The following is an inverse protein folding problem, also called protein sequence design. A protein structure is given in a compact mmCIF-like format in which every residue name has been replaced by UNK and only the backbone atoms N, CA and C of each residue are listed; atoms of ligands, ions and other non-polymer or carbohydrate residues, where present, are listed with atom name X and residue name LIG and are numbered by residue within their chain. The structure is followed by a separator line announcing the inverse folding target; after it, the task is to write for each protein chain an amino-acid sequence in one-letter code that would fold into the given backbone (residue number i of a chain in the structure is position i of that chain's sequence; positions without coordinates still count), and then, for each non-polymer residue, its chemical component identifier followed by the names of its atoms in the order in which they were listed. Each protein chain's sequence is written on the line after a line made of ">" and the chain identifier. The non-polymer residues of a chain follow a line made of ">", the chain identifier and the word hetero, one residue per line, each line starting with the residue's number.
data_IF_980694209781
#
_entry.id   IF_980694209781
#
_cell.length_a   1.000
_cell.length_b   1.000
_cell.length_c   1.000
_cell.angle_alpha   90.00
_cell.angle_beta   90.00
_cell.angle_gamma   90.00
#
_symmetry.space_group_name_H-M   'P 1'
#
loop_
_entity.id
_entity.type
_entity.pdbx_description
1 polymer ?
#
# COMPACT_ATOMS: atom_id res chain seq x y z
N UNK A 1 21.14 1.33 46.44
CA UNK A 1 20.23 2.03 45.90
C UNK A 1 19.51 0.57 45.71
N UNK A 2 19.03 -0.69 45.36
CA UNK A 2 18.38 -1.53 45.19
C UNK A 2 18.55 -2.49 45.81
N UNK A 3 17.82 -2.47 47.34
CA UNK A 3 17.89 -3.65 47.97
C UNK A 3 17.41 -3.19 49.41
N UNK A 4 16.14 -2.22 48.98
CA UNK A 4 15.15 -2.09 50.11
C UNK A 4 13.99 -1.83 50.02
N UNK A 5 13.42 -2.54 48.64
CA UNK A 5 11.80 -2.36 48.65
C UNK A 5 11.55 -3.62 48.25
N UNK A 6 11.99 -4.79 48.76
CA UNK A 6 11.76 -6.17 49.03
C UNK A 6 11.00 -6.42 49.92
N UNK A 7 11.00 -5.98 50.98
CA UNK A 7 10.93 -6.68 52.37
C UNK A 7 9.08 -5.61 52.78
N UNK A 8 8.32 -5.38 51.79
CA UNK A 8 7.08 -4.30 52.39
C UNK A 8 5.97 -4.96 51.74
N UNK A 9 5.57 -6.07 51.37
CA UNK A 9 4.50 -6.28 50.66
C UNK A 9 3.89 -7.97 51.28
N UNK A 10 4.88 -8.65 52.39
CA UNK A 10 4.93 -9.66 53.36
C UNK A 10 3.73 -9.45 54.21
N UNK A 11 2.89 -8.13 54.30
CA UNK A 11 1.54 -8.43 55.32
C UNK A 11 0.47 -7.42 54.56
N UNK A 12 -1.07 -8.52 54.38
CA UNK A 12 -2.38 -8.47 54.63
C UNK A 12 -2.84 -9.18 54.10
N UNK A 13 -3.99 -9.79 54.33
CA UNK A 13 -4.62 -10.72 54.23
C UNK A 13 -5.18 -11.86 54.02
N UNK A 14 -5.56 -12.59 54.84
CA UNK A 14 -6.15 -14.02 54.35
C UNK A 14 -7.90 -13.45 53.91
N UNK A 15 -8.19 -14.00 53.28
CA UNK A 15 -10.11 -14.62 52.88
C UNK A 15 -10.21 -16.02 53.54
N UNK A 16 -11.23 -16.67 53.84
CA UNK A 16 -11.61 -17.67 54.28
C UNK A 16 -12.84 -17.78 53.11
N UNK A 17 -12.13 -18.90 52.17
CA UNK A 17 -12.94 -19.91 51.51
C UNK A 17 -11.92 -21.48 51.33
N UNK A 18 -12.59 -22.32 51.96
CA UNK A 18 -11.93 -23.92 51.76
C UNK A 18 -12.62 -24.14 50.22
N UNK A 19 -12.06 -24.42 49.42
CA UNK A 19 -12.35 -24.77 48.09
C UNK A 19 -11.26 -26.27 47.65
N UNK A 20 -11.75 -27.09 47.98
CA UNK A 20 -10.98 -28.54 47.82
C UNK A 20 -10.30 -28.20 45.58
N UNK A 21 -9.00 -27.94 45.89
CA UNK A 21 -8.64 -27.51 44.15
C UNK A 21 -8.12 -28.91 44.32
N UNK A 22 -9.07 -29.78 43.16
CA UNK A 22 -8.71 -30.90 42.49
C UNK A 22 -6.84 -30.61 41.95
N UNK A 23 -6.27 -31.11 41.92
CA UNK A 23 -4.80 -30.93 41.57
C UNK A 23 -4.73 -31.02 40.37
N UNK A 24 -4.63 -29.92 39.50
CA UNK A 24 -4.50 -30.41 37.84
C UNK A 24 -3.18 -31.13 37.63
N UNK A 25 -3.03 -31.89 37.18
CA UNK A 25 -1.81 -32.53 36.87
C UNK A 25 -1.06 -32.14 35.43
N UNK A 26 -0.14 -32.07 35.41
CA UNK A 26 0.44 -31.52 34.31
C UNK A 26 1.33 -32.46 32.81
N UNK A 27 0.83 -33.97 33.82
CA UNK A 27 1.85 -35.11 32.88
C UNK A 27 0.34 -35.82 31.93
N UNK A 28 -0.51 -35.33 31.62
CA UNK A 28 -1.25 -36.05 30.70
C UNK A 28 -1.60 -35.16 29.65
N UNK A 29 -0.80 -33.83 29.38
CA UNK A 29 -1.06 -32.93 27.99
C UNK A 29 0.28 -33.57 27.39
N UNK A 30 -0.16 -34.84 26.46
CA UNK A 30 0.79 -35.00 25.55
C UNK A 30 0.97 -34.14 24.60
N UNK A 31 2.65 -34.08 24.02
CA UNK A 31 3.35 -33.27 23.38
C UNK A 31 2.58 -33.51 21.59
N UNK A 32 1.57 -33.18 21.58
CA UNK A 32 0.86 -33.01 20.53
C UNK A 32 1.71 -31.21 20.01
N UNK A 33 2.30 -31.58 18.97
CA UNK A 33 3.28 -30.57 18.58
C UNK A 33 2.25 -29.13 18.44
N UNK A 34 2.15 -28.38 19.24
CA UNK A 34 1.42 -27.21 19.37
C UNK A 34 1.63 -26.06 18.16
N UNK A 35 2.71 -26.34 17.30
CA UNK A 35 2.17 -26.01 15.80
C UNK A 35 1.12 -26.07 14.98
N UNK A 36 1.10 -27.53 15.40
CA UNK A 36 -0.23 -28.17 14.29
C UNK A 36 -1.67 -27.58 14.80
N UNK A 37 -1.88 -27.64 15.72
CA UNK A 37 -3.13 -27.08 16.83
C UNK A 37 -3.37 -25.34 16.41
N UNK A 38 -2.20 -24.81 16.26
CA UNK A 38 -2.33 -23.11 16.04
C UNK A 38 -2.73 -23.22 14.44
N UNK A 39 -1.73 -23.62 14.15
CA UNK A 39 -2.29 -24.23 12.27
C UNK A 39 -3.41 -24.31 12.05
N UNK A 40 -3.92 -25.75 12.53
CA UNK A 40 -5.71 -25.99 12.41
C UNK A 40 -6.56 -25.06 12.80
N UNK A 41 -6.53 -23.95 13.91
CA UNK A 41 -7.52 -23.39 14.08
C UNK A 41 -7.27 -22.28 13.23
N UNK A 42 -5.85 -21.96 12.62
CA UNK A 42 -6.32 -20.97 11.57
C UNK A 42 -6.38 -21.27 10.14
N UNK A 43 -6.02 -22.51 10.22
CA UNK A 43 -7.10 -22.73 8.63
C UNK A 43 -8.80 -23.08 8.83
N UNK A 44 -9.38 -23.77 10.40
CA UNK A 44 -10.67 -23.54 10.12
C UNK A 44 -11.08 -22.08 10.39
N UNK A 45 -10.22 -21.00 10.76
CA UNK A 45 -10.56 -19.38 10.34
C UNK A 45 -10.15 -18.68 8.91
N UNK A 46 -9.28 -20.16 8.38
CA UNK A 46 -8.97 -19.63 7.08
C UNK A 46 -9.26 -20.84 5.91
N UNK A 47 -10.87 -20.51 5.90
CA UNK A 47 -11.27 -21.53 4.95
C UNK A 47 -11.55 -20.73 3.46
N UNK A 48 -10.91 -21.16 2.68
CA UNK A 48 -10.51 -20.54 1.16
C UNK A 48 -12.16 -20.93 0.42
N UNK A 49 -12.21 -19.94 0.14
CA UNK A 49 -13.30 -19.73 -1.04
C UNK A 49 -12.40 -19.14 -2.84
N UNK A 50 -12.26 -20.55 -3.54
CA UNK A 50 -12.00 -20.42 -4.74
C UNK A 50 -13.47 -20.13 -5.25
N UNK A 51 -12.79 -18.88 -6.15
CA UNK A 51 -13.99 -18.52 -7.22
C UNK A 51 -14.22 -18.97 -8.16
N UNK A 52 -15.95 -19.59 -7.84
CA UNK A 52 -16.54 -20.42 -8.81
C UNK A 52 -16.25 -19.82 -10.38
N UNK A 53 -15.81 -21.21 -11.45
CA UNK A 53 -15.94 -20.78 -12.51
C UNK A 53 -17.56 -20.76 -12.86
N UNK A 54 -18.01 -19.32 -14.18
CA UNK A 54 -19.62 -19.18 -14.10
C UNK A 54 -19.63 -20.16 -14.76
N UNK A 55 -20.42 -21.15 -13.78
CA UNK A 55 -21.79 -22.63 -14.79
C UNK A 55 -22.42 -23.42 -13.97
N UNK A 56 -23.07 -23.05 -12.57
CA UNK A 56 -23.75 -23.80 -12.50
C UNK A 56 -24.98 -23.07 -11.36
N UNK A 57 -26.37 -22.89 -11.64
CA UNK A 57 -27.16 -22.05 -10.38
C UNK A 57 -26.98 -23.76 -9.59
N UNK A 58 -27.60 -23.40 -8.49
CA UNK A 58 -27.63 -24.52 -7.10
C UNK A 58 -27.86 -23.75 -5.85
N UNK A 59 -29.09 -23.24 -5.49
CA UNK A 59 -29.52 -23.05 -4.50
C UNK A 59 -28.53 -23.60 -3.61
N UNK A 60 -28.52 -22.03 -2.25
CA UNK A 60 -27.45 -22.26 -1.35
C UNK A 60 -28.79 -21.78 0.11
N UNK A 61 -28.84 -23.05 0.80
CA UNK A 61 -29.96 -22.65 2.31
C UNK A 61 -28.98 -21.74 3.34
N UNK A 62 -29.54 -20.99 4.17
CA UNK A 62 -29.11 -19.98 4.70
C UNK A 62 -28.72 -20.34 5.93
N UNK A 63 -27.29 -20.06 6.30
CA UNK A 63 -26.96 -19.52 7.33
C UNK A 63 -26.69 -18.02 7.51
N UNK A 64 -27.45 -17.24 8.26
CA UNK A 64 -27.75 -16.03 8.76
C UNK A 64 -26.44 -15.07 9.21
N UNK A 65 -25.53 -14.92 8.47
CA UNK A 65 -25.08 -13.42 8.52
C UNK A 65 -25.27 -12.29 7.70
N UNK A 66 -26.06 -11.57 8.40
CA UNK A 66 -26.58 -10.33 7.29
C UNK A 66 -25.09 -9.71 6.82
N UNK A 67 -23.93 -9.46 8.01
CA UNK A 67 -22.38 -9.30 7.70
C UNK A 67 -21.87 -9.63 6.40
N UNK A 68 -22.10 -9.01 5.43
CA UNK A 68 -20.61 -9.79 4.07
C UNK A 68 -18.97 -9.96 4.93
N UNK A 69 -18.84 -10.91 4.86
CA UNK A 69 -17.30 -11.33 5.23
C UNK A 69 -16.26 -10.60 4.95
N UNK A 70 -15.34 -9.35 5.32
CA UNK A 70 -14.07 -9.09 4.88
C UNK A 70 -13.46 -9.42 3.85
N UNK A 71 -13.56 -8.58 2.88
CA UNK A 71 -12.79 -8.87 1.42
C UNK A 71 -11.29 -8.76 1.65
N UNK A 72 -10.52 -9.58 1.53
CA UNK A 72 -9.24 -9.90 1.50
C UNK A 72 -8.73 -10.54 0.49
N UNK A 73 -8.64 -9.49 -0.20
CA UNK A 73 -7.01 -9.93 -1.64
C UNK A 73 -6.38 -10.37 -1.54
N UNK A 74 -5.86 -11.86 -1.62
CA UNK A 74 -4.90 -12.40 -1.49
C UNK A 74 -4.06 -12.54 -2.72
N UNK A 75 -2.75 -11.68 -3.25
CA UNK A 75 -2.19 -11.89 -4.38
C UNK A 75 -1.89 -10.82 -4.76
N UNK A 76 -1.11 -10.45 -5.96
CA UNK A 76 -0.50 -9.35 -6.73
C UNK A 76 -1.73 -8.87 -7.15
N UNK A 77 -1.56 -7.17 -7.12
CA UNK A 77 -2.52 -6.92 -7.73
C UNK A 77 -3.10 -7.03 -9.22
N UNK A 78 -4.01 -7.14 -9.41
CA UNK A 78 -4.42 -7.37 -11.09
C UNK A 78 -4.31 -5.71 -11.90
N UNK A 79 -3.61 -6.37 -13.24
CA UNK A 79 -2.42 -4.94 -14.18
C UNK A 79 -4.30 -4.21 -14.29
N UNK A 80 -5.49 -4.81 -14.26
CA UNK A 80 -6.46 -3.46 -15.08
C UNK A 80 -6.65 -2.39 -13.56
N UNK A 81 -6.42 -3.34 -12.66
CA UNK A 81 -6.54 -2.20 -11.60
C UNK A 81 -5.43 -0.97 -11.75
N UNK A 82 -4.11 -1.25 -12.10
CA UNK A 82 -3.35 -0.17 -12.73
C UNK A 82 -3.52 0.65 -13.76
N UNK A 83 -4.09 -0.62 -15.30
CA UNK A 83 -5.05 0.52 -16.00
C UNK A 83 -6.15 1.66 -15.99
N UNK A 84 -7.05 1.19 -14.75
CA UNK A 84 -8.23 2.17 -14.27
C UNK A 84 -7.55 2.99 -14.10
N UNK A 85 -6.47 3.05 -13.27
CA UNK A 85 -5.83 4.25 -12.04
C UNK A 85 -5.00 5.32 -12.88
N UNK A 86 -4.26 4.29 -13.81
CA UNK A 86 -3.75 5.62 -15.10
C UNK A 86 -4.53 6.19 -16.17
N UNK A 87 -5.87 5.49 -16.03
CA UNK A 87 -7.03 6.65 -17.05
C UNK A 87 -7.46 7.50 -15.88
N UNK A 88 -7.93 7.21 -15.09
CA UNK A 88 -7.96 8.03 -13.67
C UNK A 88 -7.01 9.58 -13.93
N UNK A 89 -5.87 9.18 -13.80
CA UNK A 89 -4.58 10.02 -13.49
C UNK A 89 -4.65 10.94 -14.85
N UNK A 90 -5.35 10.95 -16.24
CA UNK A 90 -5.84 11.28 -17.41
C UNK A 90 -5.40 10.68 -18.44
N UNK A 91 -4.69 9.17 -18.29
CA UNK A 91 -5.03 8.61 -19.34
C UNK A 91 -3.45 8.25 -19.53
N UNK A 92 -2.88 7.13 -20.80
CA UNK A 92 -2.06 6.90 -20.97
C UNK A 92 -0.95 8.01 -21.16
N UNK A 93 -1.09 9.13 -21.89
CA UNK A 93 -0.62 9.92 -22.57
C UNK A 93 0.48 11.01 -21.49
N UNK A 94 -0.37 10.96 -20.10
CA UNK A 94 -0.30 11.87 -19.15
C UNK A 94 1.08 10.73 -18.17
N UNK A 95 0.60 9.70 -17.84
CA UNK A 95 1.97 9.14 -17.72
C UNK A 95 2.73 8.71 -18.20
N UNK A 96 2.77 8.55 -19.32
CA UNK A 96 3.97 8.30 -20.68
C UNK A 96 4.60 9.63 -20.09
N UNK A 97 4.22 10.89 -20.12
CA UNK A 97 4.96 11.84 -20.13
C UNK A 97 5.19 12.61 -18.55
N UNK A 98 4.83 11.60 -17.43
CA UNK A 98 5.31 12.21 -16.36
C UNK A 98 6.87 11.05 -16.53
N UNK A 99 6.77 10.01 -17.26
CA UNK A 99 7.87 9.15 -17.09
C UNK A 99 8.94 9.72 -17.57
N UNK A 100 8.58 10.43 -18.86
CA UNK A 100 9.44 11.35 -19.62
C UNK A 100 10.24 12.27 -19.24
N UNK A 101 9.43 12.90 -18.60
CA UNK A 101 9.57 14.35 -17.33
C UNK A 101 10.73 13.59 -16.23
N UNK A 102 10.43 12.65 -15.42
CA UNK A 102 11.50 11.97 -14.80
C UNK A 102 12.86 11.73 -15.81
N UNK A 103 12.86 11.15 -16.49
CA UNK A 103 13.90 10.69 -17.23
C UNK A 103 14.69 12.09 -17.68
N UNK A 104 14.22 13.25 -18.32
CA UNK A 104 14.49 14.17 -18.93
C UNK A 104 15.38 15.13 -17.57
N UNK A 105 14.67 14.89 -16.39
CA UNK A 105 14.80 15.62 -14.97
C UNK A 105 15.86 14.94 -14.22
N UNK A 106 16.28 13.99 -14.50
CA UNK A 106 17.45 12.66 -14.33
C UNK A 106 18.79 13.25 -15.07
N UNK A 107 18.62 13.54 -16.24
CA UNK A 107 19.42 14.21 -16.95
C UNK A 107 20.12 15.28 -16.84
N UNK A 108 19.03 16.29 -16.54
CA UNK A 108 19.75 17.64 -16.04
C UNK A 108 20.06 17.23 -14.63
N UNK A 109 19.85 16.56 -13.46
CA UNK A 109 20.71 16.16 -11.84
C UNK A 109 21.72 15.88 -11.98
N UNK A 110 22.53 14.76 -13.75
CA UNK A 110 23.63 14.21 -13.31
C UNK A 110 24.08 15.25 -14.37
N UNK A 111 23.58 16.13 -14.99
CA UNK A 111 24.62 17.32 -15.62
C UNK A 111 25.62 17.47 -15.11
N UNK A 112 25.73 18.45 -13.98
CA UNK A 112 26.54 18.96 -13.06
C UNK A 112 28.15 17.63 -12.73
N UNK A 113 27.41 16.61 -12.77
CA UNK A 113 28.12 15.41 -11.86
C UNK A 113 29.33 15.21 -13.23
N UNK A 114 28.93 15.27 -14.81
CA UNK A 114 29.06 15.03 -16.22
C UNK A 114 30.13 15.96 -16.26
N UNK A 115 29.77 17.57 -16.33
CA UNK A 115 30.36 18.54 -15.99
C UNK A 115 31.57 19.11 -14.95
N UNK A 116 31.45 18.21 -13.55
CA UNK A 116 32.59 17.96 -12.99
C UNK A 116 33.94 17.11 -13.47
N UNK A 117 33.36 16.27 -13.95
CA UNK A 117 34.26 15.07 -14.43
C UNK A 117 35.08 15.41 -15.53
N UNK A 118 34.85 16.48 -16.67
CA UNK A 118 35.21 17.03 -17.93
C UNK A 118 35.94 18.15 -17.16
N UNK A 119 35.41 18.83 -16.31
CA UNK A 119 36.55 19.97 -15.58
C UNK A 119 37.68 19.54 -14.96
N UNK A 120 37.63 18.38 -14.13
CA UNK A 120 38.80 17.75 -13.57
C UNK A 120 39.73 17.46 -14.67
N UNK A 121 39.93 16.85 -16.10
CA UNK A 121 40.53 16.27 -17.11
C UNK A 121 41.07 17.88 -18.16
N UNK A 122 40.06 19.43 -17.72
CA UNK A 122 40.31 20.24 -18.83
C UNK A 122 40.54 19.84 -19.96
N UNK A 123 38.93 18.89 -20.35
CA UNK A 123 38.38 18.49 -21.90
C UNK A 123 38.62 19.68 -22.98
N UNK A 124 37.56 21.04 -22.74
CA UNK A 124 37.97 21.83 -23.45
C UNK A 124 38.65 22.99 -22.95
N UNK A 125 39.21 23.86 -23.61
CA UNK A 125 39.96 25.06 -23.48
C UNK A 125 39.54 25.86 -23.19
N UNK A 126 38.71 25.81 -21.77
CA UNK A 126 38.02 27.30 -21.23
C UNK A 126 38.72 27.50 -19.97
N UNK A 127 38.71 28.51 -19.58
CA UNK A 127 39.27 29.64 -18.56
C UNK A 127 38.34 28.38 -17.11
N UNK A 128 39.22 28.38 -15.80
CA UNK A 128 38.66 27.81 -14.82
C UNK A 128 37.61 29.12 -14.21
N UNK A 129 37.68 30.13 -14.78
CA UNK A 129 36.22 31.18 -14.43
C UNK A 129 34.95 30.46 -14.69
N UNK A 130 35.15 30.12 -16.38
CA UNK A 130 34.25 29.28 -17.30
C UNK A 130 33.92 28.09 -17.27
N UNK A 131 34.07 27.16 -16.55
CA UNK A 131 34.02 26.23 -16.03
C UNK A 131 33.43 26.16 -14.50
N UNK A 132 33.74 27.14 -13.58
CA UNK A 132 32.56 27.34 -13.06
C UNK A 132 31.69 28.24 -12.81
N UNK A 133 31.57 28.56 -14.17
CA UNK A 133 30.35 29.77 -14.12
C UNK A 133 28.86 28.19 -14.50
N UNK A 134 29.60 27.95 -15.09
CA UNK A 134 28.93 26.36 -16.24
C UNK A 134 28.39 25.45 -15.15
N UNK A 135 29.66 25.02 -14.68
CA UNK A 135 29.16 24.14 -13.25
C UNK A 135 27.82 24.42 -12.36
N UNK A 136 27.72 26.02 -11.80
CA UNK A 136 26.96 26.84 -11.31
C UNK A 136 25.69 26.76 -11.77
N UNK A 137 25.59 26.93 -12.73
CA UNK A 137 24.53 27.08 -13.78
C UNK A 137 23.61 26.10 -13.60
N UNK A 138 24.06 24.65 -14.03
CA UNK A 138 24.16 23.22 -13.99
C UNK A 138 23.56 23.43 -12.81
N UNK A 139 23.91 23.56 -11.93
CA UNK A 139 23.68 23.08 -10.39
C UNK A 139 22.38 23.88 -9.82
N UNK A 140 22.63 24.93 -10.89
CA UNK A 140 21.31 25.36 -10.13
C UNK A 140 19.41 24.72 -10.88
N UNK A 141 20.00 24.65 -12.52
CA UNK A 141 18.84 24.30 -12.84
C UNK A 141 18.45 22.61 -12.35
N UNK A 142 19.65 21.83 -11.99
CA UNK A 142 19.02 20.64 -11.61
C UNK A 142 18.73 20.73 -10.24
N UNK A 143 19.04 21.53 -9.45
CA UNK A 143 18.55 22.49 -7.85
C UNK A 143 16.40 22.63 -8.13
N UNK A 144 16.63 23.40 -9.11
CA UNK A 144 15.03 23.71 -9.64
C UNK A 144 14.06 22.57 -10.34
N UNK A 145 14.54 22.02 -11.42
CA UNK A 145 14.33 20.91 -11.74
C UNK A 145 13.80 19.70 -11.08
N UNK A 146 14.61 19.29 -10.07
CA UNK A 146 14.89 18.14 -9.07
C UNK A 146 13.33 18.26 -8.50
N UNK A 147 13.29 19.42 -7.65
CA UNK A 147 11.81 18.83 -6.80
C UNK A 147 10.34 19.37 -7.87
N UNK A 148 10.60 20.16 -9.13
CA UNK A 148 9.51 19.96 -9.84
C UNK A 148 9.09 19.18 -10.50
N UNK A 149 9.73 18.09 -10.90
CA UNK A 149 9.31 16.54 -11.24
C UNK A 149 8.57 16.17 -10.05
N UNK A 150 8.66 16.26 -8.90
CA UNK A 150 7.42 15.88 -7.26
C UNK A 150 6.65 16.29 -7.71
N UNK A 151 6.42 17.85 -7.58
CA UNK A 151 5.50 18.65 -7.95
C UNK A 151 4.48 18.24 -8.98
N UNK A 152 4.66 18.00 -10.14
CA UNK A 152 4.03 17.64 -11.67
C UNK A 152 3.60 16.54 -11.32
N UNK A 153 3.89 15.26 -10.57
CA UNK A 153 3.75 14.39 -10.60
C UNK A 153 2.33 14.07 -9.16
N UNK A 154 2.89 14.84 -8.10
CA UNK A 154 1.69 15.01 -7.44
C UNK A 154 0.45 15.61 -8.05
N UNK A 155 0.45 16.56 -8.64
CA UNK A 155 -0.88 17.12 -9.23
C UNK A 155 -1.57 15.99 -9.92
N UNK A 156 -1.00 15.59 -10.82
CA UNK A 156 -1.66 14.35 -11.40
C UNK A 156 -2.13 13.19 -10.83
N UNK A 157 -1.07 12.84 -9.86
CA UNK A 157 -2.03 11.85 -8.90
C UNK A 157 -2.92 12.26 -8.00
N UNK A 158 -2.66 13.27 -7.41
CA UNK A 158 -4.52 14.43 -6.86
C UNK A 158 -5.72 14.39 -7.86
N UNK A 159 -5.50 14.61 -9.15
CA UNK A 159 -6.60 14.41 -9.84
C UNK A 159 -7.22 12.92 -10.05
N UNK A 160 -5.96 11.40 -10.13
CA UNK A 160 -6.46 10.68 -9.70
C UNK A 160 -7.31 10.30 -8.78
N UNK A 161 -6.96 10.56 -7.28
CA UNK A 161 -7.40 10.85 -6.58
C UNK A 161 -8.99 11.42 -6.33
N UNK A 162 -9.22 12.28 -6.64
CA UNK A 162 -10.40 13.19 -6.84
C UNK A 162 -11.27 12.18 -7.89
N UNK A 163 -10.89 11.42 -8.55
CA UNK A 163 -11.38 11.33 -9.52
C UNK A 163 -12.28 9.44 -9.11
N UNK A 164 -11.12 8.85 -8.50
CA UNK A 164 -11.33 8.00 -7.56
C UNK A 164 -12.50 7.79 -6.88
N UNK A 165 -12.44 9.31 -5.94
CA UNK A 165 -13.12 9.31 -4.51
C UNK A 165 -14.21 9.89 -5.01
N UNK A 166 -14.68 10.54 -6.21
CA UNK A 166 -15.92 10.87 -6.86
C UNK A 166 -16.32 9.49 -7.28
N UNK A 167 -15.71 8.67 -8.05
CA UNK A 167 -16.41 7.45 -8.80
C UNK A 167 -17.18 6.52 -7.24
N UNK A 168 -16.24 6.67 -5.90
CA UNK A 168 -17.02 6.25 -4.90
C UNK A 168 -18.35 6.59 -4.41
N UNK A 169 -18.18 7.79 -4.08
CA UNK A 169 -18.69 8.53 -3.66
C UNK A 169 -20.27 8.63 -4.42
N UNK A 170 -20.20 8.36 -6.02
CA UNK A 170 -21.09 8.53 -6.48
C UNK A 170 -22.13 6.98 -6.71
N UNK A 171 -21.03 5.87 -6.56
CA UNK A 171 -21.56 4.81 -6.65
C UNK A 171 -22.11 4.24 -5.25
N UNK A 172 -21.76 5.01 -3.89
CA UNK A 172 -22.08 4.52 -2.73
C UNK A 172 -24.01 5.18 -2.67
N UNK A 173 -23.67 5.97 -3.31
CA UNK A 173 -24.77 7.43 -3.18
C UNK A 173 -26.22 6.59 -3.65
N UNK A 174 -25.96 5.93 -4.64
CA UNK A 174 -26.80 5.71 -5.67
C UNK A 174 -26.83 4.06 -5.17
N UNK A 175 -26.63 3.65 -4.58
CA UNK A 175 -26.61 2.23 -4.11
C UNK A 175 -28.08 1.61 -3.22
N UNK A 176 -28.33 0.24 -3.35
CA UNK A 176 -29.42 -0.08 -2.52
C UNK A 176 -29.50 0.08 -1.25
N UNK A 177 -30.89 -0.18 -0.68
CA UNK A 177 -30.62 -0.57 0.82
C UNK A 177 -30.13 -1.66 1.71
N UNK A 178 -30.34 -2.50 0.27
CA UNK A 178 -29.45 -3.95 0.90
C UNK A 178 -28.02 -3.44 1.07
N UNK A 179 -27.51 -2.47 0.49
CA UNK A 179 -26.27 -2.64 0.40
C UNK A 179 -25.52 -2.07 1.92
N UNK A 180 -26.11 -0.99 2.20
CA UNK A 180 -26.49 -0.53 3.61
C UNK A 180 -26.43 -1.41 4.90
N UNK A 181 -27.87 -2.29 4.64
CA UNK A 181 -27.89 -3.27 5.77
C UNK A 181 -27.03 -4.63 6.07
N UNK A 182 -25.99 -4.81 5.16
CA UNK A 182 -25.15 -6.00 4.64
C UNK A 182 -23.98 -5.50 4.91
N UNK A 183 -23.47 -4.00 4.54
CA UNK A 183 -22.11 -3.62 5.24
C UNK A 183 -21.77 -2.68 5.85
N UNK A 184 -21.37 -3.38 7.19
CA UNK A 184 -20.99 -2.76 8.15
C UNK A 184 -20.74 -1.36 8.08
N UNK A 185 -21.54 -0.02 8.79
CA UNK A 185 -20.41 1.15 8.95
C UNK A 185 -19.22 1.30 8.61
N UNK A 186 -18.60 1.08 9.71
CA UNK A 186 -17.32 0.98 9.84
C UNK A 186 -16.39 0.46 8.60
N UNK A 187 -16.73 -0.45 7.62
CA UNK A 187 -16.36 -0.92 6.67
C UNK A 187 -16.14 0.52 5.72
N UNK A 188 -17.33 1.41 5.22
CA UNK A 188 -17.62 2.32 4.54
C UNK A 188 -17.15 3.50 5.13
N UNK A 189 -16.48 3.75 6.51
CA UNK A 189 -16.20 4.88 6.85
C UNK A 189 -14.11 4.67 6.76
N UNK A 190 -14.19 3.20 6.99
CA UNK A 190 -12.40 2.92 6.76
C UNK A 190 -11.80 2.83 5.19
N UNK A 191 -13.37 2.75 4.18
CA UNK A 191 -12.65 3.37 2.61
C UNK A 191 -12.88 4.95 2.69
N UNK A 192 -13.53 5.32 3.04
CA UNK A 192 -13.65 7.07 2.72
C UNK A 192 -12.32 7.75 3.62
N UNK A 193 -12.00 7.03 4.59
CA UNK A 193 -10.85 7.77 5.38
C UNK A 193 -9.26 6.84 4.82
N UNK A 194 -8.90 5.44 5.30
CA UNK A 194 -7.76 4.72 5.52
C UNK A 194 -7.37 4.59 4.12
N UNK A 195 -8.60 4.72 2.99
CA UNK A 195 -8.12 3.69 1.82
C UNK A 195 -8.09 5.05 0.91
N UNK A 196 -8.95 5.97 0.86
CA UNK A 196 -8.40 7.64 0.34
C UNK A 196 -7.10 8.27 0.54
N UNK A 197 -6.81 7.89 2.24
CA UNK A 197 -5.81 8.61 2.60
C UNK A 197 -4.23 8.20 1.63
N UNK A 198 -4.77 6.48 1.78
CA UNK A 198 -3.42 5.82 1.53
C UNK A 198 -3.62 6.03 -0.14
N UNK A 199 -4.07 6.56 -0.89
CA UNK A 199 -4.23 7.13 -2.05
C UNK A 199 -3.80 8.89 -2.49
N UNK A 200 -3.83 9.14 -1.60
CA UNK A 200 -3.92 10.73 -1.63
C UNK A 200 -2.39 11.03 -1.06
N UNK A 201 -2.14 10.09 -0.22
CA UNK A 201 0.11 10.33 0.37
C UNK A 201 0.36 9.77 0.22
N UNK A 202 -0.02 7.82 0.49
CA UNK A 202 1.38 6.81 0.64
C UNK A 202 1.77 6.56 -0.64
N UNK A 203 0.86 6.06 -1.71
CA UNK A 203 0.41 5.67 -3.12
C UNK A 203 1.66 6.57 -3.99
N UNK A 204 1.37 8.06 -3.47
CA UNK A 204 1.78 9.43 -4.47
C UNK A 204 3.16 9.04 -3.86
N UNK A 205 3.54 9.14 -2.28
CA UNK A 205 5.08 8.72 -2.15
C UNK A 205 5.59 8.05 -2.62
N UNK A 206 4.92 6.69 -2.81
CA UNK A 206 6.00 5.23 -3.02
C UNK A 206 5.51 5.27 -4.46
N UNK A 207 5.09 6.02 -5.48
CA UNK A 207 5.16 5.96 -6.97
C UNK A 207 6.28 6.83 -7.30
N UNK A 208 6.42 8.05 -6.83
CA UNK A 208 7.19 9.16 -7.15
C UNK A 208 8.55 8.42 -6.69
N UNK A 209 8.80 7.75 -5.39
CA UNK A 209 10.21 6.72 -5.11
C UNK A 209 10.36 6.19 -6.39
N UNK A 210 9.54 5.34 -6.80
CA UNK A 210 9.64 4.36 -7.31
C UNK A 210 10.23 4.83 -8.62
N UNK A 211 9.63 5.65 -9.81
CA UNK A 211 10.06 6.56 -10.64
C UNK A 211 11.53 7.24 -10.56
N UNK A 212 11.53 7.84 -9.78
CA UNK A 212 13.26 8.43 -9.28
C UNK A 212 14.09 7.07 -9.09
N UNK A 213 13.78 5.88 -8.43
CA UNK A 213 14.84 5.11 -8.33
C UNK A 213 15.07 4.20 -9.93
N UNK A 214 14.07 4.27 -10.21
CA UNK A 214 14.11 3.65 -11.28
C UNK A 214 14.91 4.64 -12.69
N UNK A 215 14.11 5.93 -12.73
CA UNK A 215 15.54 6.82 -13.34
C UNK A 215 16.72 6.85 -13.10
N UNK A 216 16.88 6.87 -11.72
CA UNK A 216 18.71 6.98 -11.09
C UNK A 216 18.76 5.68 -11.59
N UNK A 217 18.64 4.61 -11.58
CA UNK A 217 19.39 3.07 -11.79
C UNK A 217 19.72 3.15 -13.57
N UNK A 218 18.56 3.90 -13.94
CA UNK A 218 18.89 3.96 -15.63
C UNK A 218 19.91 4.85 -15.86
N UNK A 219 19.90 5.84 -15.49
CA UNK A 219 21.18 7.21 -16.20
C UNK A 219 22.13 6.47 -15.46
N UNK A 220 22.60 5.77 -13.92
CA UNK A 220 23.79 5.25 -13.92
C UNK A 220 23.82 4.25 -14.58
N UNK A 221 23.25 3.06 -15.32
CA UNK A 221 23.80 2.15 -16.15
C UNK A 221 24.02 2.27 -17.49
N UNK A 222 23.21 3.61 -17.80
CA UNK A 222 23.46 4.33 -19.12
C UNK A 222 24.95 4.98 -19.45
N UNK A 223 25.11 5.75 -18.25
CA UNK A 223 26.67 6.59 -17.79
C UNK A 223 27.61 5.67 -17.84
N UNK A 224 27.27 4.19 -17.00
CA UNK A 224 28.79 3.18 -17.36
C UNK A 224 28.92 2.34 -18.67
N UNK A 225 27.60 2.55 -18.67
CA UNK A 225 28.00 2.01 -20.45
C UNK A 225 28.09 2.64 -21.86
N UNK A 226 28.23 4.07 -21.36
CA UNK A 226 28.28 5.25 -22.46
C UNK A 226 29.89 4.96 -21.89
N UNK A 227 30.52 5.62 -21.01
CA UNK A 227 32.07 5.15 -20.22
C UNK A 227 32.72 4.28 -20.88
N UNK A 228 32.82 2.97 -20.72
CA UNK A 228 33.22 1.81 -20.59
C UNK A 228 31.84 0.48 -21.43
N UNK A 229 31.86 0.64 -22.45
CA UNK A 229 31.41 -0.58 -23.32
C UNK A 229 31.83 -1.99 -23.17
N UNK A 230 33.04 -2.30 -22.56
CA UNK A 230 33.00 -3.70 -22.20
C UNK A 230 32.40 -4.02 -20.58
N UNK A 231 32.20 -2.81 -19.90
CA UNK A 231 30.99 -3.08 -18.63
C UNK A 231 29.61 -3.93 -19.24
N UNK A 232 29.41 -3.15 -20.77
CA UNK A 232 27.90 -4.05 -20.76
C UNK A 232 28.08 -5.71 -21.04
N UNK A 233 29.11 -6.38 -20.95
CA UNK A 233 29.73 -7.47 -21.19
C UNK A 233 29.67 -8.48 -20.25
N UNK A 234 30.00 -7.37 -18.79
CA UNK A 234 29.50 -8.09 -17.27
C UNK A 234 28.35 -7.52 -16.81
N UNK A 235 27.78 -7.11 -17.20
CA UNK A 235 26.49 -6.22 -17.18
C UNK A 235 25.24 -7.41 -17.11
N UNK A 236 25.21 -7.98 -18.69
CA UNK A 236 24.54 -8.91 -19.20
C UNK A 236 24.13 -9.93 -18.14
N UNK A 237 25.71 -10.42 -17.91
CA UNK A 237 24.95 -11.67 -17.19
C UNK A 237 25.10 -11.35 -15.98
N UNK A 238 25.10 -10.20 -14.96
CA UNK A 238 24.85 -9.53 -13.57
C UNK A 238 23.19 -9.83 -13.44
N UNK A 239 22.44 -9.09 -14.71
CA UNK A 239 21.20 -8.72 -15.16
C UNK A 239 20.67 -10.08 -15.29
N UNK A 240 21.46 -11.35 -15.67
CA UNK A 240 20.42 -12.70 -15.55
C UNK A 240 20.74 -13.06 -14.69
N UNK A 241 21.76 -13.46 -13.88
CA UNK A 241 21.65 -13.71 -12.70
C UNK A 241 21.06 -13.57 -11.49
N UNK A 242 20.84 -11.94 -11.34
CA UNK A 242 19.59 -11.12 -10.67
C UNK A 242 18.25 -11.83 -11.32
N UNK A 243 18.12 -11.72 -12.23
CA UNK A 243 16.34 -12.24 -12.82
C UNK A 243 16.17 -13.73 -11.65
N UNK A 244 17.40 -14.37 -11.91
CA UNK A 244 16.80 -15.90 -11.54
C UNK A 244 17.02 -15.87 -10.07
N UNK A 245 17.81 -14.95 -9.11
CA UNK A 245 17.47 -14.49 -7.66
C UNK A 245 16.75 -13.88 -7.19
N UNK A 246 16.06 -13.16 -7.83
CA UNK A 246 15.00 -12.08 -7.81
C UNK A 246 13.38 -13.36 -8.12
N UNK A 247 13.62 -14.56 -8.65
CA UNK A 247 12.23 -15.43 -9.31
C UNK A 247 12.66 -17.06 -8.06
N UNK A 248 13.34 -16.73 -7.79
CA UNK A 248 14.12 -17.79 -6.67
C UNK A 248 13.09 -16.94 -5.18
N UNK A 249 13.61 -16.05 -5.27
CA UNK A 249 13.43 -15.43 -3.70
C UNK A 249 11.79 -14.85 -3.79
N UNK A 250 11.33 -14.43 -4.62
CA UNK A 250 9.83 -14.51 -4.80
C UNK A 250 8.85 -15.44 -4.39
N UNK A 251 9.06 -16.53 -4.93
CA UNK A 251 8.95 -18.11 -4.90
C UNK A 251 8.63 -18.18 -3.13
N UNK A 252 9.72 -17.96 -2.45
CA UNK A 252 10.27 -18.51 -1.02
C UNK A 252 9.49 -17.52 -0.45
N UNK A 253 9.67 -15.63 -0.63
CA UNK A 253 8.98 -15.27 -0.06
C UNK A 253 7.53 -15.29 0.10
N UNK A 254 6.55 -15.64 -1.02
CA UNK A 254 4.98 -15.48 -0.95
C UNK A 254 4.85 -16.56 -0.01
N UNK A 255 5.47 -17.70 0.37
CA UNK A 255 5.20 -18.91 1.12
C UNK A 255 5.26 -17.83 2.73
N UNK A 256 6.79 -17.47 2.82
CA UNK A 256 6.39 -17.18 4.14
C UNK A 256 5.95 -15.88 4.60
N UNK A 257 5.62 -15.12 3.67
CA UNK A 257 4.60 -14.00 3.83
C UNK A 257 2.94 -14.99 4.24
N UNK A 258 2.68 -15.77 3.30
CA UNK A 258 1.44 -16.92 3.71
C UNK A 258 1.68 -17.08 4.97
N UNK A 259 2.54 -17.64 5.60
CA UNK A 259 3.29 -17.97 7.11
C UNK A 259 2.70 -16.99 7.83
N UNK A 260 3.80 -16.04 7.58
CA UNK A 260 3.49 -14.68 8.61
C UNK A 260 1.88 -14.14 8.64
N UNK A 261 1.30 -14.16 7.34
CA UNK A 261 -0.11 -13.69 7.77
C UNK A 261 -1.17 -14.85 8.32
N UNK A 262 -0.49 -15.99 8.53
CA UNK A 262 -1.72 -17.31 8.82
C UNK A 262 -1.48 -16.99 10.47
N UNK A 263 -0.64 -16.89 11.07
CA UNK A 263 0.30 -16.74 12.30
C UNK A 263 -0.17 -15.36 12.64
N UNK A 264 -0.28 -14.32 12.33
CA UNK A 264 -0.28 -13.03 12.82
C UNK A 264 -2.11 -12.71 13.84
N UNK A 265 -2.91 -13.68 13.02
CA UNK A 265 -4.49 -13.77 13.36
C UNK A 265 -4.81 -14.63 14.34
N UNK A 266 -4.00 -15.41 14.22
CA UNK A 266 -3.87 -16.37 16.51
C UNK A 266 -3.91 -15.12 17.62
N UNK A 267 -2.65 -14.56 17.42
CA UNK A 267 -2.00 -13.84 18.32
C UNK A 267 -3.44 -12.58 18.80
N UNK A 268 -3.64 -11.89 17.95
CA UNK A 268 -5.02 -11.06 18.39
C UNK A 268 -6.68 -11.65 18.62
N UNK A 269 -6.62 -13.28 18.23
CA UNK A 269 -7.69 -13.88 18.46
C UNK A 269 -7.38 -13.88 20.86
N UNK A 270 -5.95 -14.45 20.78
CA UNK A 270 -5.84 -14.89 22.14
C UNK A 270 -5.53 -13.79 23.07
N UNK A 271 -5.43 -12.70 22.84
CA UNK A 271 -4.97 -11.51 23.27
C UNK A 271 -6.60 -10.93 23.47
N UNK A 272 -7.71 -10.85 22.62
CA UNK A 272 -9.05 -10.39 22.69
C UNK A 272 -9.80 -11.86 23.84
N UNK A 273 -9.62 -12.68 23.79
CA UNK A 273 -9.72 -14.11 24.99
C UNK A 273 -9.06 -13.66 25.88
N UNK A 274 -8.10 -13.37 26.29
CA UNK A 274 -7.23 -13.10 27.70
C UNK A 274 -7.48 -11.43 28.32
N UNK A 275 -7.93 -10.39 27.45
CA UNK A 275 -8.83 -9.66 27.96
C UNK A 275 -9.92 -9.02 28.17
N UNK A 276 -11.19 -10.22 27.49
CA UNK A 276 -12.51 -10.57 27.69
C UNK A 276 -12.40 -11.69 29.20
N UNK A 277 -11.74 -12.48 29.14
CA UNK A 277 -11.47 -13.47 30.50
C UNK A 277 -10.63 -13.05 31.42
N UNK A 278 -10.48 -11.90 31.82
CA UNK A 278 -9.26 -10.96 32.62
C UNK A 278 -10.06 -11.60 34.07
N UNK A 279 -11.48 -11.62 34.05
CA UNK A 279 -11.89 -11.29 35.60
C UNK A 279 -12.51 -13.10 35.58
N UNK A 280 -12.50 -14.32 34.59
CA UNK A 280 -12.19 -15.39 35.16
C UNK A 280 -11.19 -15.76 35.24
N UNK A 281 -10.04 -15.63 34.62
CA UNK A 281 -8.62 -15.83 34.93
C UNK A 281 -7.95 -15.63 36.20
N UNK A 282 -8.42 -14.43 36.80
CA UNK A 282 -8.49 -13.71 37.93
C UNK A 282 -8.79 -14.76 38.76
N UNK A 283 -9.94 -15.05 39.18
CA UNK A 283 -10.79 -15.68 39.69
C UNK A 283 -10.38 -17.26 40.02
N UNK A 284 -10.21 -18.12 39.22
CA UNK A 284 -9.87 -19.55 39.16
C UNK A 284 -7.83 -19.59 39.49
N UNK A 285 -7.20 -18.10 39.25
CA UNK A 285 -5.47 -17.50 39.99
C UNK A 285 -4.62 -18.79 38.33
N UNK A 286 -5.63 -18.50 37.42
CA UNK A 286 -4.83 -19.85 36.60
C UNK A 286 -4.32 -18.92 35.10
N UNK A 287 -3.65 -17.38 35.93
CA UNK A 287 -2.36 -16.46 35.02
C UNK A 287 -1.30 -17.08 34.51
N UNK A 288 -0.49 -17.76 35.36
CA UNK A 288 0.43 -18.33 34.59
C UNK A 288 0.37 -19.48 33.52
N UNK A 289 -0.53 -20.29 33.56
CA UNK A 289 -1.01 -21.19 32.44
C UNK A 289 -1.48 -20.25 31.12
N UNK A 290 -2.09 -19.66 31.24
CA UNK A 290 -2.40 -18.87 30.10
C UNK A 290 -1.53 -18.19 29.69
N UNK A 291 -1.06 -16.91 30.47
CA UNK A 291 0.68 -17.01 30.32
C UNK A 291 1.53 -17.25 29.32
N UNK A 292 1.76 -18.93 29.83
CA UNK A 292 2.70 -19.85 28.87
C UNK A 292 1.95 -20.09 27.38
N UNK A 293 0.36 -20.07 27.14
CA UNK A 293 -0.01 -20.33 26.56
C UNK A 293 0.11 -19.00 25.02
N UNK A 294 0.01 -17.60 25.75
CA UNK A 294 0.58 -16.50 24.95
C UNK A 294 1.96 -16.75 24.67
N UNK A 295 2.57 -17.02 25.32
CA UNK A 295 3.96 -17.00 25.04
C UNK A 295 4.38 -17.89 23.94
N UNK A 296 3.79 -19.00 23.93
CA UNK A 296 3.86 -20.08 23.43
C UNK A 296 3.62 -19.82 21.64
N UNK A 297 2.42 -18.67 21.73
CA UNK A 297 1.83 -18.22 20.33
C UNK A 297 2.41 -17.50 20.10
N UNK A 298 2.79 -16.55 20.63
CA UNK A 298 4.21 -15.18 20.60
C UNK A 298 5.21 -15.91 19.31
N UNK A 299 5.76 -16.25 20.33
CA UNK A 299 7.22 -17.00 20.02
C UNK A 299 7.06 -17.81 18.18
N UNK A 300 6.26 -18.51 17.80
CA UNK A 300 5.64 -18.89 16.91
C UNK A 300 5.43 -17.53 16.00
N UNK A 301 5.00 -16.75 15.96
CA UNK A 301 4.76 -15.36 15.46
C UNK A 301 6.02 -14.70 15.25
N UNK A 302 7.37 -14.57 15.89
CA UNK A 302 8.37 -13.83 16.38
C UNK A 302 9.30 -14.92 15.51
N UNK A 303 9.09 -16.50 15.36
CA UNK A 303 9.94 -17.03 14.29
C UNK A 303 9.34 -17.05 13.25
N UNK A 304 8.04 -16.39 13.19
CA UNK A 304 7.73 -16.87 11.05
C UNK A 304 8.81 -15.22 10.85
N UNK A 305 8.04 -14.12 11.17
CA UNK A 305 8.66 -12.70 11.42
C UNK A 305 10.47 -12.73 11.32
N UNK A 306 11.34 -13.72 12.11
CA UNK A 306 12.57 -14.10 11.77
C UNK A 306 12.50 -14.49 10.76
N UNK A 307 12.20 -15.63 10.21
CA UNK A 307 12.26 -16.53 8.79
C UNK A 307 12.25 -15.30 7.79
N UNK A 308 11.07 -14.33 7.99
CA UNK A 308 10.91 -12.98 6.51
C UNK A 308 12.15 -12.44 6.85
N UNK A 309 12.51 -11.89 7.67
CA UNK A 309 14.04 -11.01 8.18
C UNK A 309 14.68 -11.96 7.59
N UNK A 310 15.25 -13.09 7.73
CA UNK A 310 16.68 -13.78 7.41
C UNK A 310 16.37 -13.52 5.94
N UNK A 311 15.13 -13.94 5.09
CA UNK A 311 15.00 -14.01 3.65
C UNK A 311 15.44 -12.72 3.05
N UNK A 312 14.94 -11.60 3.58
CA UNK A 312 14.89 -10.31 3.44
C UNK A 312 16.82 -10.00 3.50
N UNK A 313 17.30 -10.41 4.52
CA UNK A 313 18.83 -10.30 4.74
C UNK A 313 19.72 -10.91 3.52
N UNK A 314 18.89 -12.19 3.33
CA UNK A 314 19.48 -12.97 2.48
C UNK A 314 19.84 -12.85 0.96
N UNK A 315 18.74 -12.33 0.49
CA UNK A 315 18.44 -11.44 -0.40
C UNK A 315 19.34 -10.37 -0.74
N UNK A 316 19.01 -9.30 0.24
CA UNK A 316 19.95 -8.15 0.23
C UNK A 316 21.64 -8.44 0.10
N UNK A 317 22.02 -9.46 0.95
CA UNK A 317 23.48 -9.97 0.78
C UNK A 317 24.32 -10.54 -0.72
N UNK A 318 23.14 -11.01 -1.45
CA UNK A 318 23.37 -11.52 -2.64
C UNK A 318 23.46 -10.32 -3.81
N UNK A 319 22.45 -9.58 -3.83
CA UNK A 319 22.29 -8.28 -4.66
C UNK A 319 23.86 -7.40 -3.89
N UNK A 320 24.07 -7.26 -3.17
CA UNK A 320 25.64 -6.85 -2.88
C UNK A 320 26.40 -7.51 -3.18
N UNK A 321 26.65 -8.49 -3.24
CA UNK A 321 27.92 -9.60 -4.08
C UNK A 321 27.77 -9.39 -5.44
N UNK A 322 26.49 -9.52 -6.33
CA UNK A 322 26.00 -8.76 -7.35
C UNK A 322 26.97 -7.49 -7.73
N UNK A 323 26.46 -6.48 -6.91
CA UNK A 323 26.81 -5.02 -7.14
C UNK A 323 27.73 -4.64 -6.99
N UNK A 324 29.21 -5.63 -6.23
CA UNK A 324 30.49 -5.64 -6.34
C UNK A 324 31.39 -6.21 -6.91
N UNK A 325 30.94 -7.17 -7.72
CA UNK A 325 31.27 -7.48 -8.55
C UNK A 325 31.48 -6.90 -10.33
N UNK A 326 29.96 -6.01 -10.11
CA UNK A 326 30.15 -5.24 -11.51
C UNK A 326 31.03 -3.63 -10.96
N UNK A 327 30.80 -3.58 -9.81
CA UNK A 327 32.05 -2.46 -9.12
C UNK A 327 33.35 -2.66 -9.41
N UNK A 328 33.75 -3.88 -9.35
CA UNK A 328 34.94 -4.87 -9.48
C UNK A 328 35.03 -4.32 -10.98
N UNK A 329 34.63 -5.24 -11.76
CA UNK A 329 34.46 -4.79 -13.02
C UNK A 329 34.77 -3.70 -13.67
N UNK A 330 34.11 -1.91 -13.23
CA UNK A 330 34.25 -0.83 -13.77
C UNK A 330 35.60 -0.01 -13.33
N UNK A 331 35.92 -0.63 -11.80
CA UNK A 331 37.24 0.07 -11.44
C UNK A 331 38.51 -0.58 -11.94
N UNK A 332 38.73 -2.19 -12.51
CA UNK A 332 39.13 -3.41 -13.55
C UNK A 332 39.21 -2.38 -14.83
N UNK A 333 37.78 -2.62 -15.57
CA UNK A 333 37.96 -1.55 -16.74
C UNK A 333 38.63 -0.42 -16.79
N UNK A 334 38.18 0.41 -15.73
CA UNK A 334 38.62 1.56 -15.59
C UNK A 334 40.61 2.15 -16.06
N UNK A 335 40.94 1.20 -15.31
CA UNK A 335 42.55 0.72 -15.07
C UNK A 335 43.01 0.21 -16.31
N UNK A 336 42.60 -0.33 -17.18
CA UNK A 336 42.85 -1.17 -18.28
C UNK A 336 42.56 -0.05 -19.45
N UNK A 337 41.98 0.66 -19.51
CA UNK A 337 41.31 1.60 -20.60
C UNK A 337 42.03 2.94 -20.60
N UNK A 338 43.12 3.13 -19.09
CA UNK A 338 43.84 3.96 -18.68
C UNK A 338 45.78 3.40 -19.23
N UNK A 339 45.61 2.10 -19.17
CA UNK A 339 47.01 1.37 -19.43
C UNK A 339 47.13 1.16 -21.08
N UNK A 340 45.82 0.51 -21.26
CA UNK A 340 45.76 0.13 -23.03
C UNK A 340 45.24 1.60 -23.50
N UNK A 341 46.06 1.80 -24.77
CA UNK A 341 45.68 3.09 -25.39
C UNK A 341 44.95 3.09 -26.49
N UNK A 342 44.12 2.29 -26.42
CA UNK A 342 43.42 1.36 -26.99
C UNK A 342 41.77 2.70 -27.57
N UNK A 343 41.80 3.36 -26.41
CA UNK A 343 40.26 4.34 -26.59
C UNK A 343 41.14 5.75 -25.50
N UNK A 344 40.43 6.93 -26.45
CA UNK A 344 41.29 7.85 -25.32
C UNK A 344 40.10 8.32 -24.42
N UNK A 345 39.85 7.73 -23.56
CA UNK A 345 38.99 7.79 -22.66
C UNK A 345 39.74 9.19 -21.54
N UNK A 346 38.40 9.74 -21.22
CA UNK A 346 38.48 11.09 -19.81
C UNK A 346 38.40 10.48 -18.87
N UNK A 347 40.11 10.46 -17.90
CA UNK A 347 39.90 9.92 -16.56
C UNK A 347 38.81 10.34 -15.60
N UNK A 348 38.22 11.75 -15.80
CA UNK A 348 37.27 12.06 -14.86
C UNK A 348 36.02 11.35 -15.23
N UNK A 349 36.07 11.06 -16.56
CA UNK A 349 34.46 10.59 -16.79
C UNK A 349 34.37 8.87 -16.45
N UNK A 350 36.08 8.36 -16.34
CA UNK A 350 35.71 6.81 -16.10
C UNK A 350 35.94 6.90 -14.35
N UNK A 351 36.52 8.11 -12.92
CA UNK A 351 35.94 8.17 -12.32
C UNK A 351 34.47 7.99 -11.87
N UNK A 352 34.10 9.58 -12.29
CA UNK A 352 32.51 9.35 -12.30
C UNK A 352 32.12 8.27 -12.26
N UNK A 353 32.63 7.41 -13.62
CA UNK A 353 31.45 5.67 -13.75
C UNK A 353 31.80 5.22 -12.32
N UNK A 354 33.23 4.89 -11.85
CA UNK A 354 33.64 4.28 -10.32
C UNK A 354 32.18 4.48 -9.10
N UNK A 355 32.41 6.29 -9.21
CA UNK A 355 31.89 6.42 -8.23
C UNK A 355 30.20 5.89 -8.46
N UNK A 356 29.47 6.19 -9.78
CA UNK A 356 28.43 5.97 -9.96
C UNK A 356 28.07 3.87 -9.74
N UNK A 357 29.17 2.86 -9.80
CA UNK A 357 28.92 1.72 -9.53
C UNK A 357 28.94 1.65 -8.37
N UNK A 358 29.31 2.29 -7.71
CA UNK A 358 28.95 2.15 -5.95
C UNK A 358 27.64 2.55 -5.10
N UNK A 359 27.37 3.15 -6.37
CA UNK A 359 25.66 3.25 -6.07
C UNK A 359 24.57 2.33 -5.90
N UNK A 360 24.62 1.51 -7.25
CA UNK A 360 23.95 0.65 -7.77
C UNK A 360 23.26 -0.69 -6.67
N UNK A 361 24.06 -1.16 -5.94
CA UNK A 361 23.60 -1.83 -4.75
C UNK A 361 22.40 -1.23 -4.24
N UNK A 362 22.46 0.25 -3.60
CA UNK A 362 21.43 0.77 -3.02
C UNK A 362 20.37 1.15 -3.93
N UNK A 363 20.40 1.48 -5.18
CA UNK A 363 19.41 1.91 -6.53
C UNK A 363 18.66 0.29 -6.48
N UNK A 364 19.33 -1.00 -6.69
CA UNK A 364 19.03 -2.25 -6.64
C UNK A 364 18.16 -2.92 -5.58
N UNK A 365 18.23 -2.49 -4.38
CA UNK A 365 17.72 -3.16 -2.85
C UNK A 365 16.19 -2.09 -3.01
N UNK A 366 16.52 -0.56 -3.57
CA UNK A 366 15.44 0.27 -3.15
C UNK A 366 14.57 0.13 -4.34
N UNK A 367 15.07 -0.14 -5.66
CA UNK A 367 13.88 -1.03 -6.70
C UNK A 367 12.93 -1.87 -5.89
N UNK A 368 13.91 -2.43 -5.36
CA UNK A 368 12.70 -4.03 -4.78
C UNK A 368 11.54 -3.38 -3.43
N UNK A 369 12.41 -2.76 -2.52
CA UNK A 369 11.45 -2.50 -1.57
C UNK A 369 10.15 -1.61 -2.29
N UNK A 370 10.92 -0.71 -2.88
CA UNK A 370 9.79 0.72 -3.51
C UNK A 370 9.13 0.16 -4.35
N UNK A 371 9.19 -0.95 -4.90
CA UNK A 371 7.86 -1.69 -5.63
C UNK A 371 7.09 -2.54 -4.57
N UNK A 372 7.94 -3.22 -3.68
CA UNK A 372 6.28 -3.33 -2.83
C UNK A 372 5.67 -2.83 -2.23
N UNK A 373 6.24 -1.57 -1.55
CA UNK A 373 5.77 -0.21 -1.13
C UNK A 373 4.41 -0.01 -2.12
N UNK A 374 5.10 0.33 -3.36
CA UNK A 374 3.43 0.53 -4.71
C UNK A 374 2.58 -0.54 -4.29
N UNK A 375 3.00 -2.19 -4.68
CA UNK A 375 2.16 -2.99 -4.78
C UNK A 375 1.25 -3.42 -3.50
N UNK A 376 1.99 -2.88 -1.96
CA UNK A 376 1.26 -2.70 -1.02
C UNK A 376 0.27 -1.45 -0.98
N UNK A 377 0.65 -0.27 -1.38
CA UNK A 377 -0.38 1.04 -1.50
C UNK A 377 -1.82 0.83 -2.80
N UNK A 378 -1.59 0.05 -3.66
CA UNK A 378 -2.48 -0.66 -4.56
C UNK A 378 -3.54 -1.31 -3.99
N UNK A 379 -3.48 -1.83 -3.14
CA UNK A 379 -4.14 -2.73 -2.65
C UNK A 379 -5.59 -2.03 -1.81
N UNK A 380 -5.60 -0.94 -1.84
CA UNK A 380 -6.31 0.25 -1.37
C UNK A 380 -7.35 0.73 -2.55
N UNK A 381 -6.41 0.97 -3.64
CA UNK A 381 -6.90 1.23 -4.66
C UNK A 381 -8.04 0.12 -5.36
N UNK A 382 -7.57 -1.45 -5.66
CA UNK A 382 -8.05 -2.48 -5.57
C UNK A 382 -9.33 -2.30 -5.21
N UNK A 383 -9.68 -2.15 -3.47
CA UNK A 383 -10.47 -2.25 -2.53
C UNK A 383 -11.43 -1.30 -2.56
N UNK A 384 -11.22 -0.15 -3.35
CA UNK A 384 -12.32 1.24 -3.42
C UNK A 384 -12.76 0.66 -4.98
N UNK A 385 -12.07 -0.04 -6.29
CA UNK A 385 -12.27 -0.38 -7.24
C UNK A 385 -13.40 -1.66 -7.54
N UNK A 386 -13.45 -2.27 -6.32
CA UNK A 386 -13.78 -3.42 -6.46
C UNK A 386 -15.42 -3.05 -5.48
N UNK A 387 -15.00 -2.41 -4.56
CA UNK A 387 -16.12 -2.30 -4.05
C UNK A 387 -17.29 -0.72 -5.26
N UNK A 388 -16.87 -0.25 -5.74
CA UNK A 388 -17.62 0.50 -6.66
C UNK A 388 -18.49 -0.06 -7.50
N UNK A 389 -17.64 -1.34 -8.44
CA UNK A 389 -17.99 -2.33 -9.44
C UNK A 389 -19.15 -3.25 -8.89
N UNK A 390 -19.25 -3.96 -7.72
CA UNK A 390 -19.73 -4.70 -7.15
C UNK A 390 -21.31 -4.10 -6.64
N UNK A 391 -21.13 -2.51 -6.04
CA UNK A 391 -22.14 -2.28 -5.39
C UNK A 391 -23.53 -2.21 -6.15
N UNK A 392 -24.62 -3.08 -6.21
CA UNK A 392 -25.92 -3.20 -6.91
C UNK A 392 -26.57 -1.32 -6.59
N UNK A 393 -26.75 -0.49 -7.87
CA UNK A 393 -27.21 0.81 -7.95
C UNK A 393 -28.87 0.94 -8.21
N UNK A 394 -29.56 1.88 -7.55
CA UNK A 394 -30.86 1.91 -7.75
C UNK A 394 -30.64 2.70 -9.19
N UNK A 395 -31.86 2.53 -9.92
CA UNK A 395 -32.69 3.31 -10.90
C UNK A 395 -32.78 5.06 -11.05
N UNK A 396 -31.66 5.81 -9.70
CA UNK A 396 -31.20 6.51 -10.06
C UNK A 396 -29.93 6.81 -10.73
N UNK A 397 -29.53 6.05 -10.57
CA UNK A 397 -27.92 6.12 -11.44
C UNK A 397 -27.76 7.10 -12.39
N UNK A 398 -28.95 7.11 -13.21
CA UNK A 398 -29.53 8.08 -14.72
C UNK A 398 -30.25 9.27 -14.22
N UNK A 399 -30.85 9.77 -12.98
CA UNK A 399 -31.30 10.86 -12.52
C UNK A 399 -29.69 11.50 -11.83
N UNK A 400 -29.00 11.20 -11.20
CA UNK A 400 -27.49 11.14 -10.74
C UNK A 400 -26.90 12.16 -11.77
N UNK A 401 -26.98 10.80 -12.89
CA UNK A 401 -25.87 11.98 -13.94
C UNK A 401 -26.35 12.66 -14.58
N UNK A 402 -27.70 13.26 -14.74
CA UNK A 402 -28.61 13.87 -15.53
C UNK A 402 -28.22 15.45 -14.47
N UNK A 403 -28.44 15.35 -12.77
CA UNK A 403 -28.13 16.15 -12.26
C UNK A 403 -26.46 16.74 -11.81
N UNK A 404 -25.52 15.77 -11.99
CA UNK A 404 -23.90 16.15 -11.90
C UNK A 404 -23.98 16.85 -13.18
N UNK A 405 -24.53 16.66 -14.49
CA UNK A 405 -24.10 17.11 -15.88
C UNK A 405 -24.84 18.54 -15.45
N UNK A 406 -25.68 18.87 -15.47
CA UNK A 406 -26.74 19.93 -14.85
C UNK A 406 -25.84 20.86 -14.34
N UNK A 407 -25.40 20.35 -12.95
CA UNK A 407 -24.43 20.75 -12.21
C UNK A 407 -23.10 21.80 -12.46
N UNK A 408 -22.46 20.92 -13.40
CA UNK A 408 -21.35 21.15 -14.28
C UNK A 408 -21.78 22.42 -15.53
N UNK A 409 -22.60 22.26 -16.07
CA UNK A 409 -23.48 23.22 -16.53
C UNK A 409 -23.75 24.27 -16.30
N UNK A 410 -23.66 24.57 -14.76
CA UNK A 410 -23.90 25.56 -13.87
C UNK A 410 -25.24 26.17 -13.94
N UNK A 411 -26.01 25.18 -14.04
CA UNK A 411 -27.55 25.15 -13.88
C UNK A 411 -27.98 24.32 -12.37
N UNK A 412 -26.99 25.32 -11.10
CA UNK A 412 -27.48 25.15 -9.70
C UNK A 412 -29.55 25.07 -9.18
N UNK A 413 -29.96 25.94 -10.26
CA UNK A 413 -31.47 25.91 -9.63
C UNK A 413 -32.42 24.99 -10.24
N UNK A 414 -31.81 24.21 -11.30
CA UNK A 414 -33.09 22.98 -11.70
C UNK A 414 -33.28 21.47 -11.31
N UNK A 415 -32.54 21.05 -10.04
CA UNK A 415 -31.95 20.26 -9.96
C UNK A 415 -33.16 19.89 -8.77
N UNK A 416 -33.78 20.64 -7.53
CA UNK A 416 -34.27 20.58 -6.69
C UNK A 416 -35.90 20.43 -7.44
N UNK A 417 -36.24 21.00 -8.30
CA UNK A 417 -37.76 20.41 -8.95
C UNK A 417 -37.86 19.13 -9.81
N UNK A 418 -37.14 18.56 -10.52
CA UNK A 418 -37.01 17.45 -10.89
C UNK A 418 -37.55 16.33 -10.26
N UNK A 419 -36.87 16.11 -8.84
CA UNK A 419 -37.27 15.39 -7.90
C UNK A 419 -38.02 15.21 -7.19
N UNK A 420 -39.20 16.18 -7.25
CA UNK A 420 -40.32 15.94 -7.02
C UNK A 420 -41.83 15.78 -7.68
N UNK A 421 -41.42 15.73 -8.70
CA UNK A 421 -42.50 15.73 -9.72
C UNK A 421 -42.92 13.93 -10.14
N UNK A 422 -42.05 13.19 -9.72
CA UNK A 422 -42.50 11.63 -10.13
C UNK A 422 -43.32 10.92 -9.23
N UNK A 423 -44.67 11.43 -9.27
CA UNK A 423 -45.81 10.79 -8.96
C UNK A 423 -46.50 9.64 -9.78
N UNK A 424 -46.84 8.28 -9.79
CA UNK A 424 -47.01 7.38 -11.04
C UNK A 424 -48.89 7.80 -11.02
N UNK A 425 -48.96 8.56 -11.76
CA UNK A 425 -50.48 8.40 -13.00
C UNK A 425 -51.14 7.31 -12.72
N UNK A 426 -51.87 6.87 -12.01
CA UNK A 426 -52.46 5.54 -12.36
C UNK A 426 -54.13 5.76 -12.16
N UNK A 427 -55.02 6.11 -13.56
CA UNK A 427 -56.31 6.22 -13.54
C UNK A 427 -56.55 4.62 -13.33
N UNK A 428 -57.48 4.87 -12.24
CA UNK A 428 -58.77 3.95 -12.46
C UNK A 428 -60.01 4.26 -11.51
N UNK A 429 -61.56 5.14 -12.32
CA UNK A 429 -62.38 5.06 -11.45
C UNK A 429 -63.06 3.85 -10.45
N UNK A 430 -63.49 4.47 -9.56
CA UNK A 430 -64.68 4.31 -8.51
C UNK A 430 -65.10 5.01 -7.85
N UNK A 431 -65.95 5.41 -7.99
CA UNK A 431 -67.55 6.03 -7.17
C UNK A 431 -67.89 5.64 -6.22
N UNK A 432 -68.04 6.87 -5.26
CA UNK A 432 -68.95 7.28 -4.17
C UNK A 432 -68.72 7.87 -2.50
N UNK A 433 -70.00 8.42 -2.13
CA UNK A 433 -69.99 9.58 -1.73
C UNK A 433 -70.22 9.78 -0.15
N UNK A 434 -69.61 11.08 0.47
CA UNK A 434 -69.39 11.60 1.70
C UNK A 434 -68.77 11.16 3.01
N UNK A 435 -67.97 12.12 3.57
CA UNK A 435 -68.39 12.89 4.84
C UNK A 435 -67.55 13.97 4.99
N UNK A 436 -68.14 14.88 5.40
CA UNK A 436 -67.48 16.03 6.40
C UNK A 436 -66.44 16.06 7.34
N UNK A 437 -65.03 16.75 7.49
CA UNK A 437 -65.33 17.80 8.67
C UNK A 437 -64.02 18.27 8.40
N UNK A 438 -63.79 19.45 9.20
CA UNK A 438 -62.44 20.36 9.55
C UNK A 438 -61.39 20.36 10.35
N UNK A 439 -60.50 20.92 10.18
CA UNK A 439 -59.38 21.65 10.94
C UNK A 439 -58.79 20.69 11.94
N UNK A 440 -57.54 20.70 11.97
CA UNK A 440 -56.34 20.65 12.81
C UNK A 440 -54.93 20.64 12.32
N UNK A 441 -54.47 22.12 12.62
CA UNK A 441 -52.70 22.27 12.53
C UNK A 441 -51.81 21.38 12.63
N UNK A 442 -51.03 21.52 11.63
CA UNK A 442 -49.56 20.90 12.55
C UNK A 442 -48.63 21.10 11.49
N UNK A 443 -47.83 22.41 11.65
CA UNK A 443 -46.56 22.88 11.26
C UNK A 443 -45.51 21.85 11.39
N UNK A 444 -45.09 21.03 10.31
CA UNK A 444 -43.95 20.72 10.86
C UNK A 444 -42.21 21.72 10.44
N UNK A 445 -42.17 21.34 11.58
CA UNK A 445 -40.60 22.55 11.93
C UNK A 445 -39.26 22.38 10.98
N UNK A 446 -38.94 23.61 10.72
CA UNK A 446 -37.54 23.82 10.08
C UNK A 446 -36.19 23.83 11.41
N UNK A 447 -35.47 23.48 11.17
CA UNK A 447 -34.13 22.85 11.60
C UNK A 447 -33.76 24.51 11.80
N UNK A 448 -33.39 25.29 12.40
CA UNK A 448 -32.86 26.95 12.72
C UNK A 448 -31.22 26.23 13.22
N UNK A 449 -30.62 26.35 13.14
CA UNK A 449 -29.12 26.09 13.24
C UNK A 449 -28.79 27.66 14.82
N UNK A 450 -29.07 27.73 15.67
CA UNK A 450 -28.42 28.52 16.63
C UNK A 450 -27.23 28.23 17.29
N UNK A 451 -26.00 28.81 16.88
CA UNK A 451 -24.64 29.08 17.82
C UNK A 451 -23.65 28.20 17.36
N UNK A 452 -23.50 28.12 16.03
CA UNK A 452 -21.91 28.05 15.27
C UNK A 452 -21.23 29.03 14.40
N UNK A 453 -20.58 29.76 15.17
CA UNK A 453 -19.75 30.92 15.03
C UNK A 453 -18.49 30.38 14.60
N UNK A 454 -18.33 29.88 13.33
CA UNK A 454 -17.26 30.02 12.45
C UNK A 454 -16.37 31.16 12.11
N UNK A 455 -14.94 31.12 13.23
CA UNK A 455 -14.07 32.19 12.78
C UNK A 455 -13.10 31.29 12.94
#
# INVERSE_FOLDING_TARGET
>A
MSREMSDNVAAESKPPFDATAASYDPSTATEVTNCDVLLDGAEAGGGSAEVPDTSSAGRAEGTGNLLTKEERFRGAVPFTVYRRYMEACGGLCVCVAVVVLYLATEVLVMAPSIWLALWSTGFLPLNSREYSVIYVLLSMIGAVCGPMRYWVSMTVMRRASYVVHGELLRSVTCATLQFFDTTPIGRLISRFTNDIRNIDSDLQSSYSSLLSTVSSFISTVAMMAFTQVFVVAVLVPCMVAYYFLLRFYARANREIKRLVNLVNSPVLSVLEETLGGRWTIQAYRVAPAVLKKVMQVADVVFTCSYLQLGAELWLSVRIQLLSTSITLAVALGAVAAVHVAFLPANVGLLALSVTLSMQISGLLNGIISVLASVEADMNSVERIFYMTDNIEHEDLRDAVSAGVDAIHAGGASHVITAAIDDTPTTASSVSSPLVHRQSGDTEFGSLLFEHVDMR
#
